data_IF_110305836890
#
_entry.id   IF_110305836890
#
_cell.length_a   1.000
_cell.length_b   1.000
_cell.length_c   1.000
_cell.angle_alpha   90.00
_cell.angle_beta   90.00
_cell.angle_gamma   90.00
#
_symmetry.space_group_name_H-M   'P 1'
#
loop_
_entity.id
_entity.type
_entity.pdbx_description
1 polymer ?
#
# COMPACT_ATOMS: atom_id res chain seq x y z
N UNK A 1 -9.22 10.41 -17.22
CA UNK A 1 -9.24 11.51 -16.11
C UNK A 1 -8.38 12.84 -16.50
N UNK A 2 -9.01 13.96 -15.77
CA UNK A 2 -7.71 14.59 -16.34
C UNK A 2 -6.67 15.06 -14.75
N UNK A 3 -5.17 14.73 -14.98
CA UNK A 3 -4.61 14.95 -13.52
C UNK A 3 -4.27 16.31 -13.29
N UNK A 4 -4.52 17.00 -12.27
CA UNK A 4 -3.83 18.12 -12.11
C UNK A 4 -2.91 17.77 -11.14
N UNK A 5 -0.94 18.19 -11.65
CA UNK A 5 0.14 17.44 -11.09
C UNK A 5 0.06 18.79 -9.81
N UNK A 6 0.83 18.09 -8.87
CA UNK A 6 1.25 18.81 -7.42
C UNK A 6 2.53 18.56 -7.12
N UNK A 7 3.11 19.27 -6.26
CA UNK A 7 4.21 19.24 -5.45
C UNK A 7 4.25 20.20 -4.57
N UNK A 8 4.62 19.99 -3.20
CA UNK A 8 4.72 20.39 -1.63
C UNK A 8 5.66 20.12 -0.98
N UNK A 9 6.12 21.11 -0.61
CA UNK A 9 7.57 21.17 0.21
C UNK A 9 7.77 20.41 2.10
N UNK A 10 8.79 19.85 1.79
CA UNK A 10 8.17 19.31 3.45
C UNK A 10 9.64 19.67 3.98
N UNK A 11 9.87 19.68 5.52
CA UNK A 11 11.28 19.81 5.80
C UNK A 11 12.88 18.69 5.33
N UNK A 12 12.45 18.60 4.75
CA UNK A 12 13.79 17.70 3.93
C UNK A 12 13.11 17.39 1.90
N UNK A 13 12.39 18.22 1.92
CA UNK A 13 12.61 18.45 0.11
C UNK A 13 11.15 18.49 -0.27
N UNK A 14 10.71 17.71 -1.40
CA UNK A 14 9.36 17.84 -2.07
C UNK A 14 9.01 16.69 -2.27
N UNK A 15 6.87 16.09 -2.06
CA UNK A 15 6.30 15.07 -2.47
C UNK A 15 5.71 15.87 -3.42
N UNK A 16 5.71 14.59 -4.42
CA UNK A 16 5.10 15.35 -6.04
C UNK A 16 4.08 14.10 -6.38
N UNK A 17 2.79 14.83 -6.71
CA UNK A 17 1.90 13.69 -7.57
C UNK A 17 0.36 14.58 -8.07
N UNK A 18 -0.19 13.88 -8.31
CA UNK A 18 -1.39 14.70 -8.60
C UNK A 18 -2.85 14.31 -8.40
N UNK A 19 -3.44 15.36 -8.17
CA UNK A 19 -5.22 14.61 -8.06
C UNK A 19 -6.11 14.50 -9.66
N UNK A 20 -6.98 13.90 -9.86
CA UNK A 20 -8.24 13.78 -10.42
C UNK A 20 -9.62 13.30 -9.73
N UNK A 21 -10.27 13.29 -10.57
CA UNK A 21 -12.17 12.88 -10.55
C UNK A 21 -12.57 14.59 -9.45
N UNK A 22 -13.35 14.24 -9.39
CA UNK A 22 -14.85 15.20 -8.42
C UNK A 22 -15.20 14.41 -7.03
N UNK A 23 -15.47 15.07 -5.87
CA UNK A 23 -16.26 14.27 -5.03
C UNK A 23 -15.45 14.39 -3.83
N UNK A 24 -16.42 13.53 -2.84
CA UNK A 24 -15.54 13.22 -1.38
C UNK A 24 -14.14 12.97 -1.70
N UNK A 25 -13.08 13.68 -0.61
CA UNK A 25 -11.65 13.55 -0.77
C UNK A 25 -11.04 11.68 -0.79
N UNK A 26 -10.26 11.50 -1.21
CA UNK A 26 -9.70 10.06 -1.00
C UNK A 26 -7.84 10.79 -1.28
N UNK A 27 -6.87 10.13 -0.46
CA UNK A 27 -5.39 10.16 -0.36
C UNK A 27 -5.20 8.76 -0.61
N UNK A 28 -4.41 8.52 -2.09
CA UNK A 28 -4.33 6.75 -2.48
C UNK A 28 -2.77 6.67 -2.20
N UNK A 29 -2.42 5.93 -1.18
CA UNK A 29 -1.01 5.30 -0.87
C UNK A 29 -0.63 4.36 -1.25
N UNK A 30 0.27 4.14 -2.15
CA UNK A 30 1.04 3.11 -2.77
C UNK A 30 1.39 2.20 -1.95
N UNK A 31 2.07 0.74 -2.35
CA UNK A 31 2.33 -0.15 -1.80
C UNK A 31 4.12 -0.03 -2.33
N UNK A 32 4.78 -1.28 -1.77
CA UNK A 32 6.13 -0.86 -1.90
C UNK A 32 6.84 -1.87 -0.80
N UNK A 33 7.08 -1.35 0.51
CA UNK A 33 7.89 0.12 0.13
C UNK A 33 8.93 0.33 -0.64
N UNK A 34 8.89 1.82 -1.31
CA UNK A 34 10.36 2.08 -1.88
C UNK A 34 9.93 1.74 -2.85
N UNK A 35 8.55 1.63 -3.72
CA UNK A 35 8.20 1.77 -5.44
C UNK A 35 7.53 2.50 -5.97
N UNK A 36 7.66 2.76 -6.87
CA UNK A 36 6.94 4.03 -7.53
C UNK A 36 5.77 3.31 -7.64
N UNK A 37 5.01 5.07 -7.76
CA UNK A 37 3.34 4.66 -7.46
C UNK A 37 2.53 4.50 -8.60
N UNK A 38 2.88 4.11 -9.94
CA UNK A 38 2.13 4.65 -11.53
C UNK A 38 1.56 3.06 -11.62
N UNK A 39 1.70 1.89 -10.52
CA UNK A 39 0.46 1.26 -10.80
C UNK A 39 -0.70 0.93 -10.11
N UNK A 40 -0.67 2.07 -8.90
CA UNK A 40 -2.30 2.57 -8.23
C UNK A 40 -3.30 3.09 -9.73
N UNK A 41 -2.47 3.90 -10.88
CA UNK A 41 -3.32 4.47 -11.79
C UNK A 41 -4.77 3.53 -12.38
N UNK A 42 -4.67 2.70 -12.15
CA UNK A 42 -6.58 1.80 -12.47
C UNK A 42 -7.01 1.45 -11.40
N UNK A 43 -6.49 1.73 -9.92
CA UNK A 43 -7.17 1.74 -8.92
C UNK A 43 -7.57 3.71 -8.44
N UNK A 44 -6.96 4.22 -8.88
CA UNK A 44 -6.99 5.68 -9.20
C UNK A 44 -8.20 6.22 -9.34
N UNK A 45 -8.09 5.48 -10.99
CA UNK A 45 -9.33 5.61 -12.16
C UNK A 45 -10.67 4.86 -11.47
N UNK A 46 -10.54 3.57 -10.98
CA UNK A 46 -12.17 3.29 -10.33
C UNK A 46 -11.97 4.28 -9.73
N UNK A 47 -11.54 4.38 -8.67
CA UNK A 47 -12.10 5.69 -7.60
C UNK A 47 -12.61 7.07 -7.87
N UNK A 48 -11.78 7.67 -8.86
CA UNK A 48 -12.14 8.79 -9.17
C UNK A 48 -13.51 8.94 -10.04
N UNK A 49 -14.23 8.21 -10.55
CA UNK A 49 -15.54 7.95 -10.90
C UNK A 49 -16.25 8.67 -9.68
N UNK A 50 -16.07 8.23 -8.57
CA UNK A 50 -16.90 9.34 -7.69
C UNK A 50 -16.67 10.00 -6.54
N UNK A 51 -14.81 10.01 -6.71
CA UNK A 51 -14.18 10.66 -5.44
C UNK A 51 -12.96 12.04 -6.41
N UNK A 52 -12.86 12.88 -5.43
CA UNK A 52 -11.61 13.22 -5.81
C UNK A 52 -10.58 12.91 -5.26
N UNK A 53 -9.92 11.75 -5.50
CA UNK A 53 -8.50 11.34 -5.83
C UNK A 53 -7.30 11.83 -5.83
N UNK A 54 -6.26 12.01 -4.69
CA UNK A 54 -4.71 12.23 -4.93
C UNK A 54 -4.14 11.01 -4.78
N UNK A 55 -3.02 11.32 -5.84
CA UNK A 55 -1.97 9.82 -4.95
C UNK A 55 -0.82 11.05 -5.24
N UNK A 56 0.67 10.40 -4.44
CA UNK A 56 1.92 10.92 -4.82
C UNK A 56 2.91 10.00 -4.27
N UNK A 57 4.23 10.23 -4.66
CA UNK A 57 4.99 9.55 -4.96
C UNK A 57 5.65 9.46 -3.33
N UNK A 58 5.50 8.91 -2.57
CA UNK A 58 6.56 8.75 -1.00
C UNK A 58 8.01 8.66 -1.79
N UNK A 59 8.43 9.46 -0.74
CA UNK A 59 10.00 9.50 -0.15
C UNK A 59 11.40 8.28 -1.13
N UNK A 60 12.16 8.38 -1.35
CA UNK A 60 12.76 7.94 -1.65
C UNK A 60 12.81 7.22 -3.12
N UNK A 61 12.06 8.26 -4.08
CA UNK A 61 12.01 8.03 -5.74
C UNK A 61 11.61 9.51 -6.03
N UNK A 62 12.23 9.80 -7.38
CA UNK A 62 11.57 11.03 -8.31
C UNK A 62 10.15 10.53 -8.69
N UNK A 63 9.33 11.39 -9.18
CA UNK A 63 9.25 13.19 -8.51
C UNK A 63 9.38 13.43 -7.05
N UNK A 64 9.14 12.54 -5.80
CA UNK A 64 9.18 13.18 -4.77
C UNK A 64 10.88 12.98 -4.45
N UNK A 65 11.53 13.86 -3.44
CA UNK A 65 12.63 13.72 -2.46
C UNK A 65 13.40 12.16 -2.76
N UNK A 66 14.25 12.21 -3.10
CA UNK A 66 15.02 10.65 -2.77
C UNK A 66 16.05 10.87 -1.75
N UNK A 67 16.14 11.49 -0.60
CA UNK A 67 16.51 11.73 0.54
C UNK A 67 15.82 11.82 1.71
N UNK A 68 16.27 11.92 3.40
CA UNK A 68 15.39 11.35 4.11
C UNK A 68 15.94 10.67 4.77
N UNK A 69 14.81 10.48 6.51
CA UNK A 69 14.59 9.61 6.90
C UNK A 69 13.62 8.66 6.68
N UNK A 70 13.54 7.14 6.32
CA UNK A 70 13.31 6.46 5.84
C UNK A 70 12.26 5.59 6.47
N UNK A 71 11.51 6.11 7.72
CA UNK A 71 10.41 5.59 8.32
C UNK A 71 8.91 5.41 8.77
N UNK A 72 8.24 4.62 10.09
CA UNK A 72 6.75 5.31 10.05
C UNK A 72 6.68 6.57 10.20
N UNK A 73 7.22 6.77 11.12
CA UNK A 73 6.97 8.16 11.93
C UNK A 73 6.93 9.52 10.21
N UNK A 74 7.89 9.44 9.69
CA UNK A 74 8.20 10.06 8.46
C UNK A 74 7.02 10.07 7.68
N UNK A 75 6.90 8.80 6.94
CA UNK A 75 5.65 8.81 6.04
C UNK A 75 4.57 8.62 6.72
N UNK A 76 4.27 9.40 7.84
CA UNK A 76 2.93 9.24 8.42
C UNK A 76 2.84 10.95 8.72
N UNK A 77 4.02 11.58 8.77
CA UNK A 77 4.32 12.99 8.27
C UNK A 77 4.05 13.60 7.08
N UNK A 78 4.01 12.67 6.11
CA UNK A 78 4.17 13.25 4.42
C UNK A 78 3.00 13.37 4.25
N UNK A 79 2.09 12.41 4.72
CA UNK A 79 0.81 12.13 4.55
C UNK A 79 0.19 13.10 5.12
N UNK A 80 0.52 13.59 5.95
CA UNK A 80 -0.08 15.25 7.03
C UNK A 80 -0.05 16.38 6.04
N UNK A 81 1.50 16.31 5.76
CA UNK A 81 2.20 17.31 4.72
C UNK A 81 1.28 17.86 3.19
N UNK A 82 1.21 16.17 2.77
CA UNK A 82 -0.06 16.59 1.40
C UNK A 82 -1.06 16.55 1.96
N UNK A 83 -1.77 16.56 2.59
CA UNK A 83 -2.89 16.74 3.34
C UNK A 83 -3.23 18.46 3.04
N UNK A 84 -2.07 18.59 4.29
CA UNK A 84 -1.78 20.40 4.03
C UNK A 84 -1.90 21.15 3.34
N UNK A 85 -0.93 20.40 2.34
CA UNK A 85 -0.27 21.11 0.81
C UNK A 85 -1.75 21.38 -0.14
N UNK A 86 -2.62 20.40 -0.02
CA UNK A 86 -3.65 19.98 -0.74
C UNK A 86 -4.80 21.20 -0.71
N UNK A 87 -4.82 21.64 0.96
CA UNK A 87 -5.53 22.15 1.65
C UNK A 87 -7.09 21.47 2.16
N UNK A 88 -6.97 20.17 2.47
CA UNK A 88 -7.83 19.43 2.82
C UNK A 88 -7.76 19.27 4.27
N UNK A 89 -8.15 19.63 5.23
CA UNK A 89 -8.36 19.11 6.18
C UNK A 89 -9.01 18.26 7.12
N UNK A 90 -9.16 17.22 6.10
CA UNK A 90 -9.64 16.03 6.18
C UNK A 90 -9.69 15.22 5.15
N UNK A 91 -9.58 13.82 5.31
CA UNK A 91 -9.59 12.82 3.54
C UNK A 91 -10.17 11.80 3.68
N UNK A 92 -10.42 10.52 3.31
CA UNK A 92 -10.60 9.19 3.63
C UNK A 92 -8.88 9.32 2.76
N UNK A 93 -8.34 7.96 3.92
CA UNK A 93 -7.08 7.07 2.89
C UNK A 93 -7.38 5.95 2.30
N UNK A 94 -6.80 5.56 1.20
CA UNK A 94 -7.00 4.21 0.30
C UNK A 94 -5.77 4.19 0.80
N UNK A 95 -5.12 2.40 0.90
CA UNK A 95 -3.71 2.31 0.91
C UNK A 95 -3.58 0.74 0.60
N UNK A 96 -2.65 0.55 -0.29
CA UNK A 96 -2.65 -0.83 -0.48
C UNK A 96 -1.37 -1.20 -0.34
N UNK A 97 -1.61 -2.38 0.48
CA UNK A 97 0.01 -3.46 0.04
C UNK A 97 0.81 -2.64 1.44
N UNK A 98 2.06 -1.99 1.04
CA UNK A 98 2.72 -1.63 2.43
C UNK A 98 1.90 -0.23 2.43
N UNK A 99 1.30 0.70 1.59
CA UNK A 99 0.70 1.46 2.03
C UNK A 99 -0.63 0.88 2.75
N UNK A 100 -1.10 -0.33 2.79
CA UNK A 100 -2.24 -0.37 3.47
C UNK A 100 -1.91 -0.99 5.19
N UNK A 101 -0.26 -1.07 4.88
CA UNK A 101 -0.11 -1.12 6.55
C UNK A 101 0.18 0.45 7.29
N UNK A 102 0.82 1.05 6.01
CA UNK A 102 0.62 2.43 6.87
C UNK A 102 -0.13 3.26 7.27
N UNK A 103 -1.62 3.01 6.10
CA UNK A 103 -2.97 3.67 6.81
C UNK A 103 -2.98 3.17 8.20
N UNK A 104 -2.62 2.32 9.05
CA UNK A 104 -3.06 2.03 9.96
C UNK A 104 -2.31 2.88 11.27
N UNK A 105 -1.05 2.79 11.01
CA UNK A 105 -0.39 3.75 11.36
C UNK A 105 -0.72 5.40 11.28
N UNK A 106 -1.56 5.84 10.22
CA UNK A 106 -1.54 7.14 9.89
C UNK A 106 -3.15 7.33 11.08
N UNK A 107 -4.32 5.96 10.95
CA UNK A 107 -4.96 5.66 11.96
C UNK A 107 -4.65 6.11 13.48
N UNK A 108 -3.62 5.82 13.75
CA UNK A 108 -3.24 5.84 15.57
C UNK A 108 -2.75 7.46 15.45
N UNK A 109 -2.20 7.76 14.94
CA UNK A 109 -0.91 8.71 14.66
C UNK A 109 -1.37 10.30 14.50
N UNK A 110 -2.50 10.14 13.36
CA UNK A 110 -3.07 11.73 13.13
C UNK A 110 -5.01 11.60 12.57
N UNK A 111 -5.83 10.82 14.06
CA UNK A 111 -7.05 10.93 13.57
C UNK A 111 -7.76 11.80 12.78
N UNK A 112 -7.56 13.18 13.48
CA UNK A 112 -8.32 14.29 13.62
C UNK A 112 -8.14 14.57 11.92
N UNK A 113 -7.63 14.20 11.14
CA UNK A 113 -7.02 13.90 9.94
C UNK A 113 -7.62 13.25 8.92
N UNK A 114 -8.17 12.27 9.58
CA UNK A 114 -8.86 10.76 8.85
C UNK A 114 -10.94 10.78 8.65
N UNK A 115 -11.27 11.66 7.71
CA UNK A 115 -12.86 11.11 7.64
C UNK A 115 -12.76 9.32 7.84
N UNK A 116 -11.83 8.73 7.60
CA UNK A 116 -11.57 6.92 7.12
C UNK A 116 -10.98 6.33 6.44
N UNK A 117 -10.85 4.89 6.73
CA UNK A 117 -9.70 4.28 5.84
C UNK A 117 -9.98 2.79 5.71
N UNK A 118 -9.58 3.04 4.42
CA UNK A 118 -9.25 1.59 3.83
C UNK A 118 -8.61 1.22 3.30
N UNK A 119 -8.21 0.05 4.23
CA UNK A 119 -6.88 -1.05 3.52
C UNK A 119 -6.60 -1.88 2.85
N UNK A 120 -6.36 -1.72 1.55
CA UNK A 120 -6.70 -2.65 0.56
C UNK A 120 -5.33 -4.14 0.65
N UNK A 121 -5.63 -5.24 0.63
CA UNK A 121 -4.63 -6.31 0.74
C UNK A 121 -3.13 -5.60 1.33
N UNK A 122 -2.95 -5.74 2.95
CA UNK A 122 -2.17 -4.94 3.97
C UNK A 122 -1.21 -6.16 4.23
N UNK A 123 -0.28 -5.69 4.21
CA UNK A 123 0.99 -6.22 5.29
C UNK A 123 0.01 -6.14 6.46
N UNK A 124 -0.56 -7.27 7.18
CA UNK A 124 -1.40 -7.05 8.63
C UNK A 124 -0.35 -6.27 9.95
N UNK A 125 -1.64 -6.11 10.81
CA UNK A 125 -1.02 -5.22 12.13
C UNK A 125 -1.08 -6.50 13.13
N UNK A 126 -0.81 -7.55 13.35
CA UNK A 126 -1.31 -8.70 14.13
C UNK A 126 0.01 -9.52 13.88
N UNK A 127 0.96 -10.29 15.00
CA UNK A 127 2.04 -11.02 15.20
C UNK A 127 2.99 -9.97 13.87
N UNK A 128 3.28 -11.30 12.78
CA UNK A 128 4.31 -10.70 11.97
C UNK A 128 3.54 -9.74 10.52
N UNK A 129 2.20 -9.56 10.90
CA UNK A 129 1.48 -9.26 9.76
C UNK A 129 0.94 -9.86 8.86
N UNK A 130 1.21 -11.30 8.07
CA UNK A 130 1.66 -12.63 7.34
C UNK A 130 2.67 -12.46 6.40
N UNK A 131 3.98 -11.71 6.85
CA UNK A 131 4.86 -11.74 6.20
C UNK A 131 6.07 -12.80 5.88
N UNK A 132 5.92 -13.45 6.46
CA UNK A 132 6.33 -14.73 6.41
C UNK A 132 5.35 -16.10 5.77
N UNK A 133 4.23 -15.81 5.48
CA UNK A 133 3.43 -16.33 4.60
C UNK A 133 3.07 -15.76 3.34
N UNK A 134 3.74 -14.87 3.32
CA UNK A 134 3.39 -13.76 2.04
C UNK A 134 4.56 -14.16 1.09
N UNK A 135 5.87 -13.86 1.74
CA UNK A 135 7.23 -14.49 1.57
C UNK A 135 7.24 -16.32 0.72
N UNK A 136 6.95 -17.02 1.64
CA UNK A 136 6.52 -18.65 1.03
C UNK A 136 5.42 -18.65 -0.17
N UNK A 137 4.15 -18.34 -0.10
CA UNK A 137 3.42 -18.12 -1.20
C UNK A 137 4.15 -17.46 -2.19
N UNK A 138 4.73 -15.95 -2.78
CA UNK A 138 5.08 -15.76 -3.72
C UNK A 138 6.03 -16.73 -4.33
N UNK A 139 6.90 -16.81 -3.60
CA UNK A 139 7.85 -17.92 -3.94
C UNK A 139 7.32 -19.05 -4.90
N UNK A 140 6.48 -20.08 -3.98
CA UNK A 140 6.07 -20.78 -4.03
C UNK A 140 5.22 -20.80 -5.86
N UNK A 141 4.07 -19.58 -6.04
CA UNK A 141 3.70 -19.45 -7.27
C UNK A 141 4.56 -19.16 -8.47
N UNK A 142 6.13 -18.73 -7.82
CA UNK A 142 6.82 -18.68 -9.10
C UNK A 142 7.44 -19.99 -9.67
N UNK A 143 7.31 -20.06 -11.15
CA UNK A 143 7.51 -21.50 -12.19
C UNK A 143 8.91 -21.93 -11.29
N UNK A 144 8.96 -23.58 -11.30
CA UNK A 144 9.60 -23.85 -10.89
C UNK A 144 11.21 -24.25 -11.06
N UNK A 145 11.31 -23.42 -12.70
CA UNK A 145 12.95 -23.65 -12.69
C UNK A 145 13.38 -22.11 -12.77
N UNK A 146 12.19 -21.19 -12.61
CA UNK A 146 12.98 -19.99 -12.01
C UNK A 146 12.85 -19.56 -10.56
N UNK A 147 12.70 -20.88 -9.25
CA UNK A 147 12.67 -20.54 -7.80
C UNK A 147 13.68 -20.05 -7.42
N UNK A 148 15.01 -21.03 -8.08
CA UNK A 148 16.38 -20.93 -7.13
C UNK A 148 17.19 -19.35 -7.48
N UNK A 149 16.36 -19.20 -9.14
CA UNK A 149 16.94 -17.75 -9.06
C UNK A 149 16.17 -16.36 -8.36
N UNK A 150 14.45 -16.57 -8.15
CA UNK A 150 14.21 -15.58 -7.47
C UNK A 150 14.14 -15.85 -6.39
N UNK A 151 14.50 -16.39 -5.22
CA UNK A 151 15.78 -16.83 -4.17
C UNK A 151 16.62 -16.11 -3.87
N UNK A 152 17.65 -16.60 -4.53
CA UNK A 152 18.92 -16.18 -4.59
C UNK A 152 18.98 -14.32 -4.88
N UNK A 153 17.95 -14.34 -5.50
CA UNK A 153 17.61 -11.96 -5.88
C UNK A 153 17.19 -11.82 -4.81
N UNK A 154 15.68 -12.46 -4.03
CA UNK A 154 15.19 -12.05 -2.91
C UNK A 154 16.45 -12.18 -1.74
N UNK A 155 17.28 -13.03 -1.47
CA UNK A 155 18.37 -12.76 -0.72
C UNK A 155 19.27 -11.70 -0.51
N UNK A 156 19.77 -11.43 -1.92
CA UNK A 156 20.44 -10.28 -2.48
C UNK A 156 19.94 -9.04 -2.02
N UNK A 157 18.58 -9.04 -2.35
CA UNK A 157 17.67 -7.85 -1.85
C UNK A 157 17.66 -7.16 -0.65
N UNK A 158 17.39 -8.66 0.25
CA UNK A 158 17.22 -8.73 1.76
C UNK A 158 18.82 -7.89 2.53
N UNK A 159 19.83 -8.38 1.72
CA UNK A 159 21.10 -8.21 2.15
C UNK A 159 21.60 -6.45 2.16
N UNK A 160 20.54 -5.93 1.13
CA UNK A 160 21.10 -4.48 1.08
C UNK A 160 22.28 -4.69 -0.46
N UNK A 161 22.31 -5.99 -1.04
CA UNK A 161 23.47 -6.09 -1.91
C UNK A 161 22.71 -6.63 -3.53
N UNK A 162 21.75 -6.43 -4.09
CA UNK A 162 20.97 -6.06 -5.06
C UNK A 162 21.29 -4.80 -5.96
N UNK A 163 21.72 -5.12 -7.30
CA UNK A 163 21.63 -4.08 -7.90
C UNK A 163 20.07 -3.96 -8.64
N UNK A 164 19.92 -2.52 -9.19
CA UNK A 164 18.69 -1.94 -9.78
C UNK A 164 18.39 -2.88 -11.02
N UNK A 165 19.42 -3.14 -11.42
CA UNK A 165 18.82 -4.57 -12.45
C UNK A 165 18.46 -6.15 -11.91
N UNK A 166 19.25 -6.29 -10.64
CA UNK A 166 18.56 -7.64 -10.22
C UNK A 166 17.28 -7.33 -9.51
N UNK A 167 16.77 -6.02 -8.85
CA UNK A 167 15.79 -6.13 -8.36
C UNK A 167 14.55 -5.81 -8.88
N UNK A 168 14.99 -5.53 -10.34
CA UNK A 168 14.29 -5.56 -11.09
C UNK A 168 13.66 -7.01 -11.92
N UNK A 169 14.57 -7.83 -12.40
CA UNK A 169 14.90 -9.10 -12.60
C UNK A 169 14.08 -10.17 -11.19
N UNK A 170 14.35 -9.56 -10.31
CA UNK A 170 13.21 -10.43 -8.98
C UNK A 170 11.89 -10.33 -9.19
N UNK A 171 11.43 -8.97 -9.14
CA UNK A 171 9.87 -8.16 -9.34
C UNK A 171 9.61 -8.97 -10.75
N UNK A 172 10.02 -8.91 -11.78
CA UNK A 172 9.69 -9.74 -13.26
C UNK A 172 9.22 -11.13 -12.77
N UNK A 173 10.13 -11.40 -11.84
CA UNK A 173 10.08 -13.54 -11.76
C UNK A 173 9.29 -13.75 -10.64
N UNK A 174 8.36 -12.96 -9.99
CA UNK A 174 7.60 -12.85 -9.13
C UNK A 174 6.14 -12.10 -9.11
N UNK A 175 6.26 -11.41 -10.13
CA UNK A 175 5.04 -10.36 -10.82
C UNK A 175 4.11 -11.06 -10.78
N UNK A 176 3.94 -12.57 -11.65
CA UNK A 176 2.72 -13.28 -12.03
C UNK A 176 2.12 -13.73 -10.28
N UNK A 177 3.07 -14.35 -9.45
CA UNK A 177 2.67 -14.21 -8.60
C UNK A 177 1.83 -13.79 -7.14
N UNK A 178 1.43 -12.47 -7.84
CA UNK A 178 0.28 -11.67 -7.08
C UNK A 178 -0.61 -11.75 -7.26
N UNK A 179 -1.18 -12.49 -8.28
CA UNK A 179 -2.77 -12.30 -9.16
C UNK A 179 -3.13 -13.74 -8.74
N UNK A 180 -4.09 -13.69 -8.66
CA UNK A 180 -4.89 -15.07 -8.33
C UNK A 180 -4.67 -16.14 -9.48
N UNK A 181 -4.75 -16.06 -10.68
CA UNK A 181 -3.74 -17.21 -11.36
C UNK A 181 -2.60 -16.29 -12.18
N UNK A 182 -1.10 -16.85 -11.96
CA UNK A 182 -0.29 -16.32 -12.40
C UNK A 182 0.05 -16.09 -13.66
N UNK A 183 -0.39 -17.31 -14.33
CA UNK A 183 -0.31 -17.39 -16.41
C UNK A 183 -1.19 -16.35 -17.21
N UNK A 184 -2.10 -15.56 -15.96
CA UNK A 184 -3.30 -14.20 -16.48
C UNK A 184 -2.50 -12.91 -16.23
N UNK A 185 -1.71 -12.90 -15.20
CA UNK A 185 -1.32 -11.75 -15.10
C UNK A 185 -1.33 -10.53 -15.46
N UNK A 186 -1.23 -9.60 -16.16
CA UNK A 186 -1.04 -8.40 -16.97
C UNK A 186 0.03 -8.07 -17.41
N UNK A 187 0.82 -8.00 -18.33
CA UNK A 187 2.36 -7.05 -18.71
C UNK A 187 2.65 -6.28 -17.14
N UNK A 188 3.68 -6.56 -16.61
CA UNK A 188 4.34 -5.82 -15.42
C UNK A 188 4.38 -4.30 -15.64
N UNK A 189 4.03 -3.49 -15.29
CA UNK A 189 4.28 -2.63 -15.41
C UNK A 189 5.70 -1.66 -15.45
N UNK A 190 6.07 -0.74 -15.79
CA UNK A 190 7.50 -0.10 -15.21
C UNK A 190 7.32 0.12 -13.89
N UNK A 191 8.56 -0.58 -13.23
CA UNK A 191 9.05 -0.27 -12.13
C UNK A 191 9.95 -0.13 -11.41
N UNK A 192 10.52 0.94 -10.52
CA UNK A 192 11.61 1.31 -10.32
C UNK A 192 11.49 1.44 -8.16
N UNK A 193 13.02 0.92 -7.84
CA UNK A 193 13.05 0.82 -6.19
C UNK A 193 13.89 1.45 -6.05
N UNK A 194 13.72 2.02 -4.22
CA UNK A 194 14.33 2.84 -4.05
C UNK A 194 15.11 1.61 -3.00
N UNK A 195 16.28 0.88 -2.57
CA UNK A 195 16.56 -0.11 -2.08
C UNK A 195 16.90 0.09 -0.41
N UNK A 196 17.14 1.86 -0.32
CA UNK A 196 17.52 2.45 1.35
C UNK A 196 15.87 2.85 1.92
N UNK A 197 14.68 3.08 0.86
CA UNK A 197 13.56 3.39 1.67
C UNK A 197 12.75 1.81 1.92
N UNK A 198 13.34 1.09 1.29
CA UNK A 198 12.60 -0.63 1.15
C UNK A 198 13.39 -0.87 2.43
N UNK A 199 14.77 -0.96 2.29
CA UNK A 199 15.10 -1.55 3.82
C UNK A 199 14.97 -0.56 5.25
N UNK A 200 15.25 0.53 5.36
CA UNK A 200 14.50 1.43 6.01
C UNK A 200 13.04 1.28 7.18
N UNK A 201 12.15 1.54 5.93
CA UNK A 201 11.04 0.99 6.46
C UNK A 201 10.30 -0.43 6.40
N UNK A 202 11.10 -1.25 6.03
CA UNK A 202 11.09 -2.83 6.60
C UNK A 202 11.22 -3.18 8.08
N UNK A 203 12.62 -1.90 8.29
CA UNK A 203 12.88 -2.31 9.95
C UNK A 203 12.39 -1.57 10.60
N UNK A 204 11.96 -0.60 10.06
CA UNK A 204 10.66 0.43 11.54
C UNK A 204 9.84 -0.30 11.34
N UNK A 205 8.97 -1.15 10.45
CA UNK A 205 7.71 -1.96 10.48
C UNK A 205 8.01 -3.05 11.33
N UNK A 206 9.29 -3.87 11.22
CA UNK A 206 8.95 -5.30 12.25
C UNK A 206 10.09 -4.83 13.70
N UNK A 207 10.06 -3.34 14.18
CA UNK A 207 10.24 -2.70 15.02
C UNK A 207 9.17 -2.72 15.61
N UNK A 208 8.08 -1.85 15.12
CA UNK A 208 7.08 -1.11 15.59
C UNK A 208 5.73 -1.98 15.24
N UNK A 209 5.89 -3.41 14.97
CA UNK A 209 4.38 -4.00 15.12
C UNK A 209 3.82 -4.72 15.86
N UNK A 210 4.42 -4.88 17.20
CA UNK A 210 3.90 -5.15 18.67
C UNK A 210 3.14 -3.64 19.36
N UNK A 211 3.76 -2.76 18.79
CA UNK A 211 3.53 -1.33 19.33
C UNK A 211 2.16 -0.83 18.49
N UNK A 212 2.04 -1.17 17.39
CA UNK A 212 1.08 -1.43 16.41
C UNK A 212 -0.18 -2.07 16.65
N UNK A 213 0.06 -3.18 16.49
CA UNK A 213 -1.11 -4.00 17.56
C UNK A 213 -1.65 -3.24 18.52
N UNK A 214 -0.63 -3.45 19.84
CA UNK A 214 -1.33 -2.97 21.28
C UNK A 214 -2.13 -1.44 20.52
N UNK A 215 -1.84 -0.88 19.57
CA UNK A 215 -2.48 0.47 19.26
C UNK A 215 -3.96 0.85 18.63
N UNK A 216 -4.15 -0.77 18.08
CA UNK A 216 -4.83 -0.92 17.25
C UNK A 216 -6.57 -0.75 17.54
N UNK A 217 -6.68 -1.31 19.51
CA UNK A 217 -8.18 -0.59 19.87
C UNK A 217 -8.28 0.79 19.71
N UNK A 218 -7.62 1.31 20.07
CA UNK A 218 -7.79 3.17 20.07
C UNK A 218 -8.23 3.42 18.66
N UNK A 219 -8.26 3.02 17.66
CA UNK A 219 -8.52 3.37 16.07
C UNK A 219 -9.53 4.06 16.67
N UNK A 220 -10.00 5.30 16.39
CA UNK A 220 -11.82 5.49 16.17
C UNK A 220 -12.34 5.91 14.99
N UNK A 221 -11.99 6.35 14.11
CA UNK A 221 -11.83 6.94 12.39
C UNK A 221 -12.67 5.31 12.25
N UNK A 222 -13.83 5.48 11.31
CA UNK A 222 -14.42 4.66 10.43
C UNK A 222 -13.07 3.46 9.46
N UNK A 223 -13.43 2.31 9.41
CA UNK A 223 -12.08 1.61 9.50
C UNK A 223 -12.68 0.65 8.43
N UNK A 224 -12.28 0.27 6.94
CA UNK A 224 -12.39 -0.81 6.56
C UNK A 224 -11.39 -1.43 6.02
N UNK A 225 -11.35 -2.84 5.76
CA UNK A 225 -10.40 -3.82 4.91
C UNK A 225 -10.98 -4.73 4.30
N UNK A 226 -10.29 -4.22 2.64
CA UNK A 226 -10.26 -5.01 1.55
C UNK A 226 -9.34 -6.04 1.59
N UNK A 227 -9.44 -7.25 1.09
CA UNK A 227 -8.45 -8.30 0.48
C UNK A 227 -9.08 -9.01 -0.27
N UNK A 228 -8.16 -9.95 -1.16
CA UNK A 228 -8.44 -10.45 -2.35
C UNK A 228 -7.99 -12.18 -1.51
N UNK A 229 -9.25 -13.00 -2.24
CA UNK A 229 -9.44 -14.25 -1.34
C UNK A 229 -7.94 -15.08 -1.84
N UNK A 230 -7.55 -14.93 -3.18
CA UNK A 230 -6.43 -15.86 -3.50
C UNK A 230 -5.22 -14.91 -3.51
N UNK A 231 -5.14 -13.95 -3.14
CA UNK A 231 -4.09 -13.15 -2.80
C UNK A 231 -3.21 -14.07 -2.31
N UNK A 232 -1.57 -13.42 -2.39
CA UNK A 232 -0.12 -14.53 -1.86
C UNK A 232 -0.17 -13.49 -0.20
N UNK A 233 -0.50 -12.67 0.02
CA UNK A 233 -0.97 -11.83 1.00
C UNK A 233 -1.66 -12.88 1.61
N UNK A 234 -1.92 -13.58 3.42
CA UNK A 234 -2.84 -14.40 3.45
C UNK A 234 -4.24 -13.47 3.72
N UNK A 235 -5.02 -13.67 3.77
CA UNK A 235 -6.12 -12.84 4.13
C UNK A 235 -6.79 -12.97 5.57
N UNK A 236 -6.27 -13.47 6.34
CA UNK A 236 -6.09 -13.26 7.44
C UNK A 236 -5.14 -12.44 8.37
N UNK A 237 -3.97 -11.76 7.48
CA UNK A 237 -3.45 -10.71 7.89
C UNK A 237 -4.47 -9.29 8.32
N UNK A 238 -4.97 -9.17 6.94
CA UNK A 238 -5.67 -7.54 6.66
C UNK A 238 -7.36 -7.99 7.85
N UNK A 239 -7.95 -9.76 8.10
CA UNK A 239 -8.77 -9.74 8.93
C UNK A 239 -8.61 -9.49 10.37
N UNK A 240 -7.37 -10.39 10.80
CA UNK A 240 -6.88 -10.15 12.21
C UNK A 240 -7.08 -8.87 12.70
N UNK A 241 -6.19 -7.74 11.63
CA UNK A 241 -6.23 -6.73 12.11
C UNK A 241 -7.45 -5.86 12.39
N UNK A 242 -8.46 -5.89 11.53
CA UNK A 242 -9.71 -5.17 11.41
C UNK A 242 -10.35 -5.68 12.70
N UNK A 243 -9.88 -7.23 13.07
CA UNK A 243 -10.95 -7.50 13.95
C UNK A 243 -10.72 -6.98 15.40
N UNK A 244 -9.32 -6.45 16.05
CA UNK A 244 -8.27 -5.14 16.48
C UNK A 244 -9.34 -4.09 16.75
N UNK A 245 -9.86 -3.38 15.80
CA UNK A 245 -10.30 -2.58 15.78
C UNK A 245 -11.72 -2.01 16.09
N UNK A 246 -12.12 -1.05 17.48
CA UNK A 246 -13.63 -1.23 17.19
C UNK A 246 -14.39 -0.78 16.03
N UNK A 247 -15.47 -1.34 16.01
CA UNK A 247 -16.73 -1.15 14.57
C UNK A 247 -15.99 -1.11 13.19
N UNK A 248 -14.30 -1.69 13.01
CA UNK A 248 -14.32 -2.06 11.63
C UNK A 248 -14.64 -3.06 11.17
N UNK A 249 -14.73 -2.91 9.53
CA UNK A 249 -15.46 -4.13 8.95
C UNK A 249 -14.33 -5.21 8.14
N UNK A 250 -13.86 -6.17 7.41
CA UNK A 250 -13.29 -6.67 6.74
C UNK A 250 -14.12 -7.31 5.62
N UNK A 251 -13.58 -7.18 4.06
CA UNK A 251 -14.59 -8.27 2.85
C UNK A 251 -13.18 -9.05 2.18
N UNK A 252 -13.92 -10.57 2.01
CA UNK A 252 -12.61 -10.58 1.19
C UNK A 252 -13.23 -11.29 0.08
N UNK A 253 -12.91 -10.60 -1.35
CA UNK A 253 -13.20 -10.31 -2.42
C UNK A 253 -12.97 -11.86 -2.76
N UNK A 254 -14.23 -12.97 -3.74
CA UNK A 254 -13.92 -13.84 -4.50
C UNK A 254 -13.05 -13.76 -5.18
N UNK A 255 -12.20 -14.75 -5.70
CA UNK A 255 -11.80 -15.16 -6.81
C UNK A 255 -10.53 -13.76 -6.90
N UNK A 256 -10.14 -12.67 -5.93
CA UNK A 256 -8.85 -12.14 -6.63
C UNK A 256 -7.97 -12.18 -6.12
N UNK A 257 -6.99 -11.95 -6.62
CA UNK A 257 -5.53 -11.50 -5.84
C UNK A 257 -5.24 -10.71 -4.84
N UNK A 258 -3.84 -10.18 -5.53
CA UNK A 258 -3.33 -9.14 -4.79
C UNK A 258 -3.92 -7.41 -5.05
N UNK A 259 -4.00 -7.62 -6.57
CA UNK A 259 -4.36 -6.42 -7.18
C UNK A 259 -5.65 -6.11 -7.11
N UNK A 260 -6.60 -6.04 -6.37
CA UNK A 260 -8.42 -6.57 -6.30
C UNK A 260 -8.68 -6.13 -7.58
N UNK A 261 -8.56 -4.73 -7.42
CA UNK A 261 -9.48 -4.23 -9.03
C UNK A 261 -9.09 -4.39 -10.26
N UNK A 262 -7.89 -5.26 -10.32
CA UNK A 262 -7.82 -5.93 -11.82
C UNK A 262 -8.34 -6.98 -12.16
N UNK A 263 -8.71 -8.10 -10.62
CA UNK A 263 -9.27 -9.50 -10.88
C UNK A 263 -11.38 -9.08 -10.48
N UNK A 264 -11.50 -8.28 -10.09
CA UNK A 264 -12.82 -8.03 -9.84
C UNK A 264 -12.96 -6.02 -10.15
N UNK A 265 -13.08 -5.92 -10.65
CA UNK A 265 -13.00 -4.62 -11.65
C UNK A 265 -14.60 -3.96 -10.45
N UNK A 266 -14.43 -2.87 -9.75
CA UNK A 266 -16.08 -2.49 -9.18
C UNK A 266 -15.21 -3.00 -7.37
N UNK A 267 -15.06 -3.73 -6.87
CA UNK A 267 -14.79 -4.00 -5.63
C UNK A 267 -14.14 -2.81 -4.76
N UNK A 268 -12.79 -2.47 -5.25
CA UNK A 268 -12.29 -1.29 -4.68
C UNK A 268 -13.70 -0.29 -4.45
N UNK A 269 -14.06 0.35 -5.53
CA UNK A 269 -14.96 1.32 -5.29
C UNK A 269 -16.39 1.20 -4.56
N UNK A 270 -16.81 0.12 -4.73
CA UNK A 270 -18.01 -0.50 -3.83
C UNK A 270 -17.53 -0.79 -2.34
N UNK A 271 -16.10 -0.58 -1.97
CA UNK A 271 -15.64 -0.84 -0.78
C UNK A 271 -15.34 0.73 -0.03
N UNK A 272 -15.19 1.43 -1.10
CA UNK A 272 -14.80 2.57 -0.62
C UNK A 272 -16.22 3.36 -0.39
N UNK A 273 -17.43 3.04 -1.01
CA UNK A 273 -18.75 3.81 -0.49
C UNK A 273 -19.08 2.87 0.40
N UNK A 274 -18.72 1.68 0.70
CA UNK A 274 -19.37 1.19 2.07
C UNK A 274 -18.81 2.43 3.26
N UNK A 275 -17.19 2.48 3.09
CA UNK A 275 -16.25 3.16 3.83
C UNK A 275 -16.94 4.41 4.33
N UNK A 276 -17.70 5.20 3.27
CA UNK A 276 -18.41 6.81 2.91
C UNK A 276 -19.52 6.51 4.04
N UNK A 277 -20.51 5.60 3.87
CA UNK A 277 -21.95 5.50 4.00
C UNK A 277 -21.82 5.03 5.74
N UNK A 278 -20.64 4.57 6.42
CA UNK A 278 -20.43 4.28 7.74
C UNK A 278 -19.65 5.27 8.20
N UNK A 279 -19.72 6.13 7.64
CA UNK A 279 -18.79 6.89 8.62
C UNK A 279 -19.45 8.74 8.92
#
# INVERSE_FOLDING_TARGET
>A
MERTPFTIATGCGELSGWVSGAGPRVLAIHGGPGMNFGYLDDAVAELGAHYQVATFQQRGLAPSTEQGEFTIAEAVADIAAVLDGLGWDTAYLMGHSWGGHLVFHAAVGIPERLAGVLSVDPLGAVGDGGAAAFGAEMLARVPEASRDRARALDEKDTAGEATPEEAHEAFSLVWGSYFAHPPAAPPMPHVEFSQPANLGLWTDVTTRLPELEASLASITVPFGVLVGELSPMPPSAGVESAERIPGAWSHIEPGAGHFVWHEAPGCLLAAMDRLVADA
#
